data_IF_848053120682
#
_entry.id   IF_848053120682
#
_cell.length_a   1.000
_cell.length_b   1.000
_cell.length_c   1.000
_cell.angle_alpha   90.00
_cell.angle_beta   90.00
_cell.angle_gamma   90.00
#
_symmetry.space_group_name_H-M   'P 1'
#
loop_
_entity.id
_entity.type
_entity.pdbx_description
1 polymer ?
#
# COMPACT_ATOMS: atom_id res chain seq x y z
N UNK A 1 -29.40 19.17 1.99
CA UNK A 1 -28.54 18.30 1.80
C UNK A 1 -28.90 17.78 -0.02
N UNK A 2 -27.84 18.51 -0.05
CA UNK A 2 -27.83 18.25 -2.40
C UNK A 2 -26.47 16.69 -2.40
N UNK A 3 -27.65 15.82 -3.23
CA UNK A 3 -26.83 14.48 -3.66
C UNK A 3 -26.67 14.87 -4.41
N UNK A 4 -25.84 15.53 -5.33
CA UNK A 4 -25.19 15.64 -6.26
C UNK A 4 -24.64 13.94 -7.12
N UNK A 5 -25.68 13.55 -7.59
CA UNK A 5 -25.61 12.64 -8.09
C UNK A 5 -24.23 13.15 -9.40
N UNK A 6 -23.46 13.02 -9.13
CA UNK A 6 -21.82 13.19 -10.26
C UNK A 6 -22.26 12.14 -11.29
N UNK A 7 -22.95 12.59 -12.17
CA UNK A 7 -22.81 11.73 -13.28
C UNK A 7 -21.38 11.75 -14.23
N UNK A 8 -20.33 10.68 -13.72
CA UNK A 8 -18.95 10.92 -14.11
C UNK A 8 -19.07 10.34 -15.74
N UNK A 9 -19.70 11.30 -16.29
CA UNK A 9 -19.85 10.69 -17.71
C UNK A 9 -18.72 11.18 -19.12
N UNK A 10 -17.27 10.90 -18.55
CA UNK A 10 -15.98 11.22 -18.69
C UNK A 10 -15.29 9.69 -18.62
N UNK A 11 -15.57 8.95 -17.97
CA UNK A 11 -14.59 7.72 -17.76
C UNK A 11 -15.21 7.10 -18.40
N UNK A 12 -14.58 6.19 -19.68
CA UNK A 12 -14.46 5.59 -20.50
C UNK A 12 -15.03 4.27 -20.07
N UNK A 13 -16.18 4.27 -20.82
CA UNK A 13 -17.19 2.51 -20.65
C UNK A 13 -16.69 1.53 -20.53
N UNK A 14 -14.96 1.57 -21.31
CA UNK A 14 -14.13 0.31 -21.31
C UNK A 14 -14.10 -0.23 -20.47
N UNK A 15 -13.67 0.52 -19.19
CA UNK A 15 -13.58 0.19 -17.90
C UNK A 15 -14.56 -0.39 -17.18
N UNK A 16 -16.08 -0.72 -17.53
CA UNK A 16 -17.17 -1.21 -17.20
C UNK A 16 -17.86 -0.18 -15.81
N UNK A 17 -18.96 -0.61 -16.20
CA UNK A 17 -19.82 0.14 -15.52
C UNK A 17 -19.42 0.20 -13.71
N UNK A 18 -19.43 0.88 -13.11
CA UNK A 18 -18.81 0.93 -12.04
C UNK A 18 -19.91 0.76 -11.13
N UNK A 19 -19.82 -0.10 -10.31
CA UNK A 19 -20.32 -0.40 -8.82
C UNK A 19 -20.63 0.30 -7.93
N UNK A 20 -21.18 0.79 -6.55
CA UNK A 20 -21.41 1.23 -5.25
C UNK A 20 -20.17 2.01 -4.99
N UNK A 21 -20.40 3.34 -4.43
CA UNK A 21 -18.91 4.30 -4.16
C UNK A 21 -19.17 3.91 -2.76
N UNK A 22 -17.44 3.75 -2.41
CA UNK A 22 -16.83 3.68 -1.27
C UNK A 22 -16.25 5.13 -1.03
N UNK A 23 -17.28 5.86 -0.11
CA UNK A 23 -16.37 6.98 0.49
C UNK A 23 -15.30 7.14 1.66
N UNK A 24 -14.36 7.48 1.27
CA UNK A 24 -13.41 8.17 2.04
C UNK A 24 -12.88 9.76 2.04
N UNK A 25 -12.19 10.04 3.33
CA UNK A 25 -12.20 11.46 3.50
C UNK A 25 -11.65 12.45 2.25
N UNK A 26 -10.86 11.88 1.67
CA UNK A 26 -10.13 12.04 0.15
C UNK A 26 -10.12 11.50 -0.85
N UNK A 27 -11.12 10.24 -0.69
CA UNK A 27 -11.42 9.74 -2.19
C UNK A 27 -12.44 9.19 -1.96
N UNK A 28 -13.02 8.72 -3.53
CA UNK A 28 -13.98 7.99 -3.80
C UNK A 28 -14.10 6.79 -4.78
N UNK A 29 -14.19 5.61 -4.18
CA UNK A 29 -13.48 4.74 -5.24
C UNK A 29 -14.97 3.80 -5.49
N UNK A 30 -14.77 3.08 -7.00
CA UNK A 30 -15.38 2.13 -6.99
C UNK A 30 -15.04 1.08 -7.74
N UNK A 31 -15.73 -0.16 -7.52
CA UNK A 31 -15.13 -1.03 -8.15
C UNK A 31 -16.30 -1.48 -9.83
N UNK A 32 -15.25 -1.78 -10.72
CA UNK A 32 -16.14 -2.45 -11.76
C UNK A 32 -16.74 -3.58 -11.41
N UNK A 33 -17.96 -3.96 -11.79
CA UNK A 33 -18.65 -5.08 -11.70
C UNK A 33 -18.32 -6.59 -11.57
N UNK A 34 -17.48 -6.15 -12.59
CA UNK A 34 -16.57 -7.41 -12.63
C UNK A 34 -15.50 -7.82 -12.21
N UNK A 35 -15.33 -7.02 -11.15
CA UNK A 35 -13.75 -6.81 -10.28
C UNK A 35 -12.85 -6.46 -10.50
N UNK A 36 -12.37 -6.31 -11.90
CA UNK A 36 -11.61 -6.55 -12.73
C UNK A 36 -10.24 -5.01 -12.43
N UNK A 37 -11.36 -3.99 -12.38
CA UNK A 37 -11.17 -2.53 -11.97
C UNK A 37 -11.29 -2.04 -10.70
N UNK A 38 -10.32 -0.75 -10.78
CA UNK A 38 -11.31 0.02 -9.50
C UNK A 38 -10.65 1.55 -10.00
N UNK A 39 -12.23 2.50 -9.83
CA UNK A 39 -11.98 3.82 -9.94
C UNK A 39 -11.28 4.23 -8.51
N UNK A 40 -10.52 5.52 -8.87
CA UNK A 40 -10.72 6.06 -7.66
C UNK A 40 -10.52 7.92 -7.74
N UNK A 41 -11.37 8.55 -7.63
CA UNK A 41 -11.30 9.67 -7.65
C UNK A 41 -11.33 10.46 -6.45
N UNK A 42 -10.44 11.08 -6.61
CA UNK A 42 -9.27 12.25 -5.72
C UNK A 42 -10.26 13.20 -5.26
N UNK A 43 -10.41 13.68 -4.28
CA UNK A 43 -11.51 14.97 -3.58
C UNK A 43 -10.73 15.25 -2.61
N UNK A 44 -10.93 17.07 -2.17
CA UNK A 44 -10.41 17.66 -0.89
C UNK A 44 -8.85 18.26 -1.32
N UNK A 45 -7.91 18.08 -0.70
CA UNK A 45 -6.60 18.46 -0.56
C UNK A 45 -5.83 18.01 -1.63
N UNK A 46 -5.35 18.75 -2.25
CA UNK A 46 -4.17 18.57 -3.39
C UNK A 46 -4.54 17.20 -4.71
N UNK A 47 -6.03 17.31 -4.75
CA UNK A 47 -6.39 16.40 -5.52
C UNK A 47 -5.34 15.65 -6.74
N UNK A 48 -4.98 16.47 -7.64
CA UNK A 48 -4.08 16.18 -8.82
C UNK A 48 -2.53 15.59 -7.87
N UNK A 49 -1.98 16.25 -7.07
CA UNK A 49 -0.95 16.07 -6.47
C UNK A 49 -0.56 14.35 -6.00
N UNK A 50 -1.96 14.41 -5.18
CA UNK A 50 -2.00 12.86 -4.37
C UNK A 50 -2.41 11.67 -5.67
N UNK A 51 -3.21 12.20 -6.69
CA UNK A 51 -3.48 11.47 -7.70
C UNK A 51 -1.62 10.82 -8.55
N UNK A 52 -0.93 12.07 -8.92
CA UNK A 52 0.41 11.77 -9.41
C UNK A 52 1.19 11.45 -8.57
N UNK A 53 0.91 11.26 -7.65
CA UNK A 53 2.69 10.47 -6.62
C UNK A 53 1.92 9.44 -6.17
N UNK A 54 0.63 8.66 -6.18
CA UNK A 54 -0.03 7.53 -6.27
C UNK A 54 0.77 6.67 -7.35
N UNK A 55 -0.28 7.14 -8.57
CA UNK A 55 0.41 6.82 -9.58
C UNK A 55 1.96 6.79 -9.88
N UNK A 56 2.91 7.58 -9.62
CA UNK A 56 3.66 7.72 -9.73
C UNK A 56 4.61 6.61 -8.64
N UNK A 57 4.64 6.23 -7.35
CA UNK A 57 4.79 5.21 -6.78
C UNK A 57 4.72 4.09 -7.16
N UNK A 58 3.14 3.61 -7.55
CA UNK A 58 2.66 2.44 -8.42
C UNK A 58 4.21 2.03 -9.25
N UNK A 59 3.82 2.85 -10.35
CA UNK A 59 4.92 2.59 -11.45
C UNK A 59 6.43 2.40 -10.81
N UNK A 60 7.08 2.89 -9.73
CA UNK A 60 8.11 2.40 -9.57
C UNK A 60 8.00 1.12 -8.17
N UNK A 61 6.77 1.01 -7.43
CA UNK A 61 6.58 -0.52 -7.11
C UNK A 61 7.02 -1.35 -8.10
N UNK A 62 6.07 -1.43 -9.05
CA UNK A 62 6.08 -2.64 -10.35
C UNK A 62 7.15 -2.45 -10.81
N UNK A 63 8.22 -1.58 -10.68
CA UNK A 63 10.31 -1.68 -11.41
C UNK A 63 11.05 -3.09 -10.98
N UNK A 64 10.41 -2.26 -9.16
CA UNK A 64 11.06 -3.37 -8.32
C UNK A 64 10.68 -4.76 -7.89
N UNK A 65 9.45 -5.15 -8.91
CA UNK A 65 8.77 -6.29 -8.80
C UNK A 65 7.98 -6.58 -8.12
N UNK A 66 7.43 -5.72 -7.43
CA UNK A 66 6.36 -5.86 -6.26
C UNK A 66 4.96 -6.03 -7.03
N UNK A 67 3.91 -6.98 -6.95
CA UNK A 67 2.46 -6.89 -7.50
C UNK A 67 1.68 -5.72 -6.81
N UNK A 68 1.75 -4.90 -7.89
CA UNK A 68 0.94 -3.97 -8.03
C UNK A 68 -0.50 -3.54 -8.39
N UNK A 69 -1.06 -2.78 -8.71
CA UNK A 69 -2.48 -2.57 -9.59
C UNK A 69 -1.91 -1.95 -11.03
N UNK A 70 -1.93 -2.30 -11.92
CA UNK A 70 -1.15 -1.43 -13.18
C UNK A 70 -2.58 -0.26 -13.53
N UNK A 71 -1.91 0.40 -13.69
CA UNK A 71 -2.64 1.75 -14.41
C UNK A 71 -3.22 1.54 -15.50
N UNK A 72 -4.71 1.93 -15.82
CA UNK A 72 -5.54 1.61 -16.98
C UNK A 72 -5.73 3.13 -17.42
N UNK A 73 -5.71 4.06 -16.82
CA UNK A 73 -6.01 5.65 -17.26
C UNK A 73 -6.08 6.40 -16.38
N UNK A 74 -5.81 7.29 -16.63
CA UNK A 74 -5.58 8.22 -15.59
C UNK A 74 -6.22 9.83 -16.27
N UNK A 75 -6.57 10.78 -15.42
CA UNK A 75 -7.18 12.16 -15.94
C UNK A 75 -6.82 13.04 -15.27
N UNK A 76 -7.08 14.52 -15.40
CA UNK A 76 -6.67 15.79 -14.65
C UNK A 76 -7.59 16.92 -15.77
N UNK A 77 -8.47 17.55 -14.78
CA UNK A 77 -9.05 18.22 -15.69
C UNK A 77 -10.87 19.10 -15.04
N UNK A 78 -11.54 19.48 -15.67
CA UNK A 78 -11.84 20.44 -14.71
C UNK A 78 -12.84 19.80 -13.66
N UNK A 79 -12.48 19.54 -12.35
CA UNK A 79 -13.03 19.38 -10.86
C UNK A 79 -12.61 17.82 -10.93
N UNK A 80 -11.85 17.23 -11.63
CA UNK A 80 -11.94 15.81 -11.76
C UNK A 80 -10.54 15.54 -11.84
N UNK A 81 -10.07 14.52 -10.45
CA UNK A 81 -8.53 14.41 -10.52
C UNK A 81 -8.56 12.40 -9.84
N UNK A 82 -8.56 11.78 -11.15
CA UNK A 82 -9.22 10.24 -11.19
C UNK A 82 -7.56 9.51 -11.53
N UNK A 83 -8.14 8.09 -11.24
CA UNK A 83 -7.03 7.03 -11.63
C UNK A 83 -8.27 5.67 -11.65
N UNK A 84 -8.18 5.25 -13.20
CA UNK A 84 -8.77 3.50 -13.10
C UNK A 84 -7.48 2.63 -12.76
N UNK A 85 -7.23 1.39 -11.77
CA UNK A 85 -6.61 0.61 -11.81
C UNK A 85 -7.17 -0.79 -12.13
N UNK A 86 -6.30 -1.81 -12.46
CA UNK A 86 -6.60 -3.28 -13.24
C UNK A 86 -6.35 -3.58 -11.33
N UNK A 87 -7.32 -4.03 -11.08
CA UNK A 87 -7.04 -4.97 -9.91
C UNK A 87 -5.96 -5.89 -9.49
N UNK A 88 -5.29 -6.27 -8.65
CA UNK A 88 -4.23 -7.23 -8.63
C UNK A 88 -5.37 -8.51 -8.09
N UNK A 89 -4.94 -9.50 -8.68
CA UNK A 89 -5.41 -10.71 -8.50
C UNK A 89 -4.79 -11.39 -7.04
N UNK A 90 -5.80 -11.90 -5.99
CA UNK A 90 -4.74 -12.07 -4.94
C UNK A 90 -5.92 -12.15 -3.56
N UNK A 91 -5.93 -12.99 -2.65
CA UNK A 91 -6.84 -12.89 -1.24
C UNK A 91 -6.67 -11.44 -0.15
N UNK A 92 -7.09 -10.88 0.58
CA UNK A 92 -6.93 -10.16 1.54
C UNK A 92 -5.93 -11.08 2.78
N UNK A 93 -4.86 -10.40 2.93
CA UNK A 93 -4.10 -10.97 3.83
C UNK A 93 -5.11 -10.77 5.26
N UNK A 94 -5.15 -12.13 6.19
CA UNK A 94 -5.81 -12.08 7.94
C UNK A 94 -4.52 -11.76 8.44
N UNK A 95 -5.98 -11.82 9.99
CA UNK A 95 -4.84 -11.85 11.08
C UNK A 95 -5.49 -12.64 12.03
N UNK A 96 -6.55 -13.32 11.55
CA UNK A 96 -7.56 -13.79 12.58
C UNK A 96 -7.08 -15.39 13.17
N UNK A 97 -6.21 -15.82 12.66
CA UNK A 97 -5.07 -17.04 13.34
C UNK A 97 -3.43 -16.60 13.15
N UNK A 98 -3.21 -17.46 14.17
CA UNK A 98 -1.70 -17.46 14.39
C UNK A 98 -0.90 -17.58 12.74
N UNK A 99 -1.60 -18.64 12.17
CA UNK A 99 -0.72 -19.22 10.95
C UNK A 99 -1.01 -17.83 9.74
N UNK A 100 -2.39 -17.29 10.18
CA UNK A 100 -2.39 -16.22 8.83
C UNK A 100 -1.92 -15.01 9.38
N UNK A 101 -1.44 -14.37 10.41
CA UNK A 101 -0.57 -13.63 11.20
C UNK A 101 0.74 -13.65 10.20
N UNK A 102 1.56 -15.09 10.97
CA UNK A 102 2.73 -15.69 10.12
C UNK A 102 3.06 -15.59 8.74
N UNK A 103 1.89 -15.58 7.95
CA UNK A 103 1.77 -15.38 6.58
C UNK A 103 2.21 -13.61 6.05
N UNK A 104 1.04 -13.38 6.62
CA UNK A 104 1.14 -11.74 6.66
C UNK A 104 2.04 -11.05 7.35
N UNK A 105 2.71 -11.55 8.19
CA UNK A 105 4.29 -10.97 8.03
C UNK A 105 5.54 -11.37 7.76
N UNK A 106 5.49 -12.52 7.32
CA UNK A 106 6.37 -12.82 5.93
C UNK A 106 6.12 -12.10 4.93
N UNK A 107 4.76 -11.62 4.33
CA UNK A 107 4.48 -10.78 3.20
C UNK A 107 5.33 -9.39 3.20
N UNK A 108 4.20 -9.05 4.58
CA UNK A 108 4.97 -7.46 4.86
C UNK A 108 7.07 -7.32 4.50
N UNK A 109 6.96 -8.40 5.53
CA UNK A 109 8.54 -8.58 5.00
C UNK A 109 9.33 -8.83 3.96
N UNK A 110 8.95 -9.39 2.68
CA UNK A 110 9.26 -9.50 1.62
C UNK A 110 9.33 -8.26 1.31
N UNK A 111 7.98 -8.05 1.18
CA UNK A 111 7.85 -6.72 -0.26
C UNK A 111 8.46 -5.30 0.61
N UNK A 112 8.49 -5.23 1.90
CA UNK A 112 9.55 -3.86 2.69
C UNK A 112 10.74 -4.38 1.97
N UNK A 113 11.53 -5.40 2.43
CA UNK A 113 12.91 -5.33 1.87
C UNK A 113 13.72 -4.75 0.37
N UNK A 114 12.38 -5.14 -0.65
CA UNK A 114 11.68 -4.84 -1.68
C UNK A 114 11.91 -3.33 -1.88
N UNK A 115 10.93 -2.69 -1.32
CA UNK A 115 10.72 -1.01 -1.18
C UNK A 115 11.79 -0.28 -0.70
N UNK A 116 12.47 -1.11 0.58
CA UNK A 116 13.56 -0.39 1.49
C UNK A 116 14.54 -0.46 0.43
N UNK A 117 14.93 -1.02 -0.91
CA UNK A 117 16.15 -1.35 -1.51
C UNK A 117 16.79 0.28 -1.81
N UNK A 118 17.59 0.52 -1.40
CA UNK A 118 18.11 1.85 -1.87
C UNK A 118 18.20 2.08 -3.45
N UNK A 119 17.41 3.32 -4.09
CA UNK A 119 17.56 3.54 -5.22
C UNK A 119 19.22 4.33 -5.30
N UNK A 120 19.67 3.99 -6.39
CA UNK A 120 21.06 4.33 -6.55
C UNK A 120 20.72 5.90 -7.35
N UNK A 121 21.45 7.01 -6.94
CA UNK A 121 21.16 8.15 -7.59
C UNK A 121 20.00 9.05 -6.59
N UNK A 122 19.01 8.47 -5.63
CA UNK A 122 18.26 9.65 -5.03
C UNK A 122 18.90 9.89 -3.30
N UNK A 123 18.93 11.15 -3.46
CA UNK A 123 19.01 11.30 -1.58
C UNK A 123 18.16 12.23 -1.48
N UNK A 124 17.47 11.18 -0.35
CA UNK A 124 16.59 11.76 0.62
C UNK A 124 16.04 13.08 0.85
N UNK A 125 15.40 13.76 0.42
CA UNK A 125 15.21 15.28 0.70
C UNK A 125 15.37 15.81 1.74
N UNK A 126 15.06 16.98 2.22
CA UNK A 126 15.65 17.85 3.57
C UNK A 126 14.90 17.49 4.45
N UNK A 127 13.49 16.90 4.42
CA UNK A 127 12.61 16.60 5.60
C UNK A 127 13.37 14.86 5.87
N UNK A 128 14.06 14.29 5.15
CA UNK A 128 14.23 13.15 5.68
C UNK A 128 15.60 12.85 6.49
N UNK A 129 15.23 13.97 7.31
CA UNK A 129 16.95 14.29 8.32
C UNK A 129 17.15 13.15 9.01
N UNK A 130 18.42 12.74 9.23
CA UNK A 130 19.40 11.79 9.96
C UNK A 130 18.07 11.86 11.70
N UNK A 131 17.42 10.51 11.56
CA UNK A 131 17.50 10.26 13.09
C UNK A 131 17.29 11.00 14.28
N UNK A 132 16.39 12.13 14.25
CA UNK A 132 16.67 12.94 15.52
C UNK A 132 16.51 11.55 16.81
N UNK A 133 17.40 11.59 17.43
CA UNK A 133 17.89 11.00 19.06
C UNK A 133 16.21 11.10 19.65
N UNK A 134 14.76 10.48 19.38
CA UNK A 134 13.85 10.17 20.34
C UNK A 134 14.39 9.05 21.15
N UNK A 135 14.28 8.89 22.27
CA UNK A 135 14.59 8.10 23.58
C UNK A 135 13.89 6.80 23.02
N UNK A 136 12.95 6.42 22.12
CA UNK A 136 12.13 5.58 21.68
C UNK A 136 12.56 5.63 19.98
N UNK A 137 13.04 4.38 19.06
CA UNK A 137 12.69 4.79 17.66
C UNK A 137 11.17 4.52 17.27
N UNK A 138 11.26 4.95 16.19
CA UNK A 138 9.62 4.96 15.41
C UNK A 138 9.20 2.95 15.16
N UNK A 139 10.34 2.48 15.17
CA UNK A 139 10.02 1.09 15.46
C UNK A 139 9.81 0.46 16.37
N UNK A 140 10.41 1.50 18.02
CA UNK A 140 9.91 0.11 18.95
C UNK A 140 9.22 0.61 19.00
N UNK A 141 8.58 1.87 19.33
CA UNK A 141 7.17 2.46 19.31
C UNK A 141 5.86 1.94 18.63
N UNK A 142 6.31 1.27 17.54
CA UNK A 142 5.20 0.83 16.77
C UNK A 142 5.04 -0.98 17.25
N UNK A 143 6.46 -1.31 17.33
CA UNK A 143 6.73 -2.98 17.85
C UNK A 143 5.85 -2.86 19.64
N UNK A 144 5.48 -1.66 20.44
CA UNK A 144 5.15 -1.45 21.85
C UNK A 144 3.90 -1.43 21.52
N UNK A 145 3.05 -1.33 20.52
CA UNK A 145 1.85 -1.38 20.33
C UNK A 145 1.15 -3.04 19.56
N UNK A 146 2.12 -3.93 19.92
CA UNK A 146 1.47 -5.10 20.23
C UNK A 146 1.45 -5.89 21.20
N UNK A 147 0.35 -6.93 21.59
CA UNK A 147 0.39 -7.12 22.97
C UNK A 147 1.76 -8.02 23.44
N UNK A 148 2.17 -8.29 24.80
CA UNK A 148 3.08 -8.60 25.69
C UNK A 148 3.07 -10.73 24.60
N UNK A 149 2.05 -10.95 24.28
CA UNK A 149 1.75 -12.76 23.89
C UNK A 149 2.14 -12.73 22.69
N UNK A 150 2.45 -11.75 21.59
CA UNK A 150 3.38 -11.68 20.35
C UNK A 150 4.68 -11.70 20.06
N UNK A 151 5.60 -11.43 21.48
CA UNK A 151 6.58 -11.78 22.03
C UNK A 151 6.95 -13.40 21.46
N UNK A 152 6.29 -14.28 22.02
CA UNK A 152 6.35 -15.57 21.81
C UNK A 152 6.58 -15.96 20.68
N UNK A 153 5.78 -15.40 19.81
CA UNK A 153 5.80 -15.68 18.19
C UNK A 153 6.92 -15.79 17.17
N UNK A 154 7.12 -16.85 16.48
CA UNK A 154 8.46 -16.99 15.94
C UNK A 154 8.75 -16.05 15.11
N UNK A 155 8.10 -14.98 14.18
CA UNK A 155 8.27 -14.10 13.84
C UNK A 155 8.09 -12.57 14.69
N UNK A 156 8.64 -12.58 15.89
CA UNK A 156 8.86 -11.20 16.71
C UNK A 156 10.88 -10.88 16.28
N UNK A 157 11.17 -12.25 16.52
CA UNK A 157 12.61 -11.87 16.04
C UNK A 157 12.93 -10.94 15.03
N UNK A 158 12.38 -11.91 13.82
CA UNK A 158 12.44 -10.62 12.69
C UNK A 158 11.82 -9.78 12.16
N UNK A 159 10.76 -9.44 13.21
CA UNK A 159 10.44 -7.89 13.40
C UNK A 159 11.63 -7.31 14.65
N UNK A 160 11.79 -7.78 15.30
CA UNK A 160 13.03 -6.79 15.99
C UNK A 160 14.80 -6.67 15.43
N UNK A 161 14.71 -7.54 14.73
CA UNK A 161 16.06 -7.46 13.48
C UNK A 161 16.26 -5.90 13.41
N UNK A 162 17.79 -5.43 12.83
CA UNK A 162 17.59 -3.94 12.23
C UNK A 162 17.78 -4.34 10.86
N UNK A 163 16.76 -3.49 9.84
CA UNK A 163 16.50 -3.89 8.47
C UNK A 163 17.34 -4.30 7.57
N UNK A 164 18.88 -4.58 8.26
CA UNK A 164 19.86 -4.40 7.23
C UNK A 164 20.41 -5.77 7.15
N UNK A 165 20.13 -6.97 7.57
CA UNK A 165 19.82 -8.32 6.78
C UNK A 165 18.57 -8.89 7.00
N UNK A 166 18.48 -9.08 5.46
CA UNK A 166 17.24 -9.82 5.08
C UNK A 166 17.93 -11.03 5.27
N UNK A 167 17.56 -11.94 6.25
CA UNK A 167 18.04 -13.63 6.30
C UNK A 167 17.01 -14.23 5.24
N UNK A 168 17.18 -15.13 4.07
CA UNK A 168 16.18 -15.81 2.78
C UNK A 168 15.70 -16.79 3.96
N UNK A 169 14.02 -16.88 3.28
CA UNK A 169 13.19 -17.30 4.01
C UNK A 169 13.10 -19.09 3.93
N UNK A 170 14.42 -18.97 3.38
CA UNK A 170 14.49 -21.11 3.44
C UNK A 170 15.06 -21.42 4.18
N UNK A 171 15.70 -21.05 5.17
CA UNK A 171 16.18 -21.45 6.53
C UNK A 171 15.43 -21.96 7.77
N UNK A 172 13.90 -22.14 7.50
CA UNK A 172 12.99 -22.48 8.83
C UNK A 172 12.91 -23.84 8.84
N UNK A 173 13.50 -24.75 8.76
CA UNK A 173 13.25 -26.24 8.54
C UNK A 173 15.01 -27.01 9.22
N UNK A 174 14.57 -27.63 10.26
CA UNK A 174 16.18 -28.02 11.14
C UNK A 174 16.36 -27.00 11.97
N UNK A 175 16.42 -26.70 13.11
CA UNK A 175 16.30 -28.13 14.36
C UNK A 175 16.03 -28.27 15.53
N UNK A 176 15.36 -28.92 16.22
CA UNK A 176 15.24 -29.04 17.59
C UNK A 176 17.05 -29.15 18.14
#
# INVERSE_FOLDING_TARGET
>A
MYSTKLTESGIVPEFGPFGPVVLKPYSRTRFATDGRALLKVYVGIEPEGRRLREATTIERAALRGISVPAILATENGEGRSWTVFRTVAGKPCSTGTPEAAEEYIGHVMAVSGRLHRPTAGTTPGSGWGTPQASPTSSRQFLLDQFSARCRWLPWWKVLTEPSGRVCRPDTYRSTC
#
